data_IF_487474513204
#
_entry.id   IF_487474513204
#
_cell.length_a   1.000
_cell.length_b   1.000
_cell.length_c   1.000
_cell.angle_alpha   90.00
_cell.angle_beta   90.00
_cell.angle_gamma   90.00
#
_symmetry.space_group_name_H-M   'P 1'
#
loop_
_entity.id
_entity.type
_entity.pdbx_description
1 polymer ?
#
# COMPACT_ATOMS: atom_id res chain seq x y z
N UNK A 1 3.70 24.64 13.41
CA UNK A 1 4.38 23.70 12.32
C UNK A 1 3.32 22.54 12.37
N UNK A 2 1.99 22.48 12.14
CA UNK A 2 1.07 21.54 12.04
C UNK A 2 0.93 21.20 10.63
N UNK A 3 1.08 19.30 10.73
CA UNK A 3 1.25 18.85 9.18
C UNK A 3 2.56 18.23 8.77
N UNK A 4 3.59 18.52 9.20
CA UNK A 4 4.53 17.96 8.67
C UNK A 4 5.46 16.79 8.95
N UNK A 5 4.74 15.99 9.99
CA UNK A 5 4.87 14.28 10.52
C UNK A 5 4.22 14.03 9.71
N UNK A 6 2.43 14.05 9.25
CA UNK A 6 1.86 13.91 9.07
C UNK A 6 1.76 13.50 6.91
N UNK A 7 2.62 14.74 6.49
CA UNK A 7 3.14 14.69 5.47
C UNK A 7 4.03 13.94 5.33
N UNK A 8 5.06 13.25 6.05
CA UNK A 8 6.39 12.21 5.69
C UNK A 8 5.61 11.20 6.05
N UNK A 9 4.46 11.19 6.76
CA UNK A 9 3.92 9.77 6.97
C UNK A 9 3.39 9.04 5.65
N UNK A 10 2.84 9.96 4.68
CA UNK A 10 1.67 10.13 3.66
C UNK A 10 2.97 9.46 2.51
N UNK A 11 3.60 10.05 2.39
CA UNK A 11 4.77 9.53 1.65
C UNK A 11 5.63 8.43 1.66
N UNK A 12 5.78 8.13 3.12
CA UNK A 12 5.98 6.50 3.43
C UNK A 12 4.85 5.57 3.23
N UNK A 13 3.88 5.85 3.18
CA UNK A 13 2.90 5.17 2.59
C UNK A 13 2.28 4.86 1.14
N UNK A 14 2.65 6.08 0.50
CA UNK A 14 2.81 6.16 -0.64
C UNK A 14 3.61 4.80 -1.35
N UNK A 15 4.80 5.04 -0.90
CA UNK A 15 6.40 3.90 -1.35
C UNK A 15 6.14 2.94 -0.99
N UNK A 16 5.39 2.02 0.27
CA UNK A 16 4.74 1.09 0.78
C UNK A 16 3.89 0.68 -0.21
N UNK A 17 2.84 1.50 -0.56
CA UNK A 17 2.14 0.67 -1.78
C UNK A 17 2.67 0.42 -2.70
N UNK A 18 3.56 0.96 -2.99
CA UNK A 18 4.61 0.97 -4.33
C UNK A 18 5.38 -0.20 -4.45
N UNK A 19 5.72 -0.77 -3.30
CA UNK A 19 6.42 -2.22 -2.49
C UNK A 19 5.35 -3.03 -2.89
N UNK A 20 3.77 -2.77 -2.15
CA UNK A 20 3.16 -3.74 -2.56
C UNK A 20 2.99 -4.55 -4.14
N UNK A 21 2.17 -3.67 -4.45
CA UNK A 21 2.23 -3.45 -6.06
C UNK A 21 3.24 -4.23 -6.74
N UNK A 22 4.69 -3.93 -7.08
CA UNK A 22 5.61 -4.60 -7.13
C UNK A 22 5.90 -6.11 -6.67
N UNK A 23 5.81 -6.49 -5.40
CA UNK A 23 5.39 -7.58 -4.68
C UNK A 23 4.36 -8.31 -5.56
N UNK A 24 2.89 -7.66 -5.70
CA UNK A 24 2.12 -8.82 -6.24
C UNK A 24 2.36 -9.29 -7.53
N UNK A 25 3.10 -8.01 -8.11
CA UNK A 25 3.30 -7.96 -9.72
C UNK A 25 4.48 -9.07 -9.86
N UNK A 26 5.52 -9.03 -8.76
CA UNK A 26 6.27 -9.97 -8.97
C UNK A 26 6.02 -11.88 -8.83
N UNK A 27 5.19 -11.51 -7.79
CA UNK A 27 4.65 -13.33 -7.26
C UNK A 27 3.88 -13.52 -8.66
N UNK A 28 2.76 -12.55 -9.43
CA UNK A 28 1.96 -12.82 -10.99
C UNK A 28 3.25 -13.47 -11.78
N UNK A 29 4.42 -13.13 -11.96
CA UNK A 29 5.04 -12.98 -13.10
C UNK A 29 5.50 -14.94 -12.48
N UNK A 30 5.64 -14.90 -11.08
CA UNK A 30 6.24 -15.77 -10.76
C UNK A 30 5.14 -17.39 -10.38
N UNK A 31 4.19 -16.88 -11.02
CA UNK A 31 2.76 -17.88 -11.13
C UNK A 31 2.84 -18.37 -12.60
N UNK A 32 3.57 -17.35 -13.40
CA UNK A 32 3.43 -17.86 -14.76
C UNK A 32 3.92 -18.63 -15.52
N UNK A 33 5.68 -18.60 -14.54
CA UNK A 33 6.88 -18.75 -14.97
C UNK A 33 6.74 -20.02 -13.92
N UNK A 34 6.40 -20.97 -13.43
CA UNK A 34 5.86 -22.06 -12.24
C UNK A 34 5.46 -23.29 -13.33
N UNK A 35 6.66 -24.26 -13.15
CA UNK A 35 6.29 -25.43 -14.05
C UNK A 35 5.21 -26.29 -13.42
N UNK A 36 5.34 -26.19 -11.89
CA UNK A 36 4.42 -27.18 -10.87
C UNK A 36 3.46 -26.13 -10.36
N UNK A 37 1.83 -27.06 -10.69
CA UNK A 37 0.76 -26.27 -10.54
C UNK A 37 0.65 -26.06 -8.78
N UNK A 38 0.98 -26.79 -8.17
CA UNK A 38 1.02 -26.16 -6.42
C UNK A 38 1.74 -24.87 -6.43
N UNK A 39 3.28 -24.80 -7.54
CA UNK A 39 3.83 -23.50 -7.08
C UNK A 39 3.10 -22.29 -7.60
N UNK A 40 2.49 -22.83 -8.88
CA UNK A 40 1.57 -21.49 -9.35
C UNK A 40 0.67 -21.46 -8.34
N UNK A 41 -0.04 -22.28 -7.91
CA UNK A 41 -0.86 -21.73 -6.76
C UNK A 41 -0.69 -21.06 -5.29
N UNK A 42 0.92 -21.67 -5.32
CA UNK A 42 1.44 -20.42 -3.85
C UNK A 42 1.74 -19.20 -4.47
N UNK A 43 1.99 -18.58 -5.64
CA UNK A 43 2.34 -17.68 -5.98
C UNK A 43 1.27 -16.82 -6.42
N UNK A 44 0.11 -17.17 -6.79
CA UNK A 44 -1.08 -16.69 -6.97
C UNK A 44 -1.55 -15.77 -5.56
N UNK A 45 -1.32 -16.85 -4.76
CA UNK A 45 -1.79 -16.65 -3.18
C UNK A 45 -1.00 -15.76 -2.27
N UNK A 46 0.28 -15.52 -2.79
CA UNK A 46 1.30 -14.53 -2.29
C UNK A 46 0.66 -13.19 -2.88
N UNK A 47 0.33 -13.33 -4.37
CA UNK A 47 0.07 -11.54 -4.98
C UNK A 47 -1.33 -11.85 -4.16
N UNK A 48 -2.49 -12.51 -3.65
CA UNK A 48 -3.97 -11.90 -3.39
C UNK A 48 -3.66 -11.37 -2.11
N UNK A 49 -2.51 -11.70 -1.20
CA UNK A 49 -2.18 -11.24 0.22
C UNK A 49 -1.24 -9.60 0.08
N UNK A 50 -0.54 -9.83 -1.20
CA UNK A 50 0.16 -8.16 -1.64
C UNK A 50 -0.68 -7.04 -1.76
N UNK A 51 -1.97 -7.85 -2.61
CA UNK A 51 -3.36 -6.70 -3.07
C UNK A 51 -3.49 -6.47 -1.74
N UNK A 52 -4.04 -7.22 -0.42
CA UNK A 52 -5.08 -7.09 0.76
C UNK A 52 -3.82 -6.36 1.90
N UNK A 53 -2.65 -6.25 1.30
CA UNK A 53 -1.53 -4.94 2.26
C UNK A 53 -1.76 -3.38 1.55
N UNK A 54 -1.92 -3.99 0.39
CA UNK A 54 -1.78 -2.23 -0.57
C UNK A 54 -3.30 -1.70 0.13
N UNK A 55 -4.36 -2.66 0.00
CA UNK A 55 -5.48 -2.60 -0.01
C UNK A 55 -5.73 -1.25 1.80
N UNK A 56 -4.93 -1.91 2.70
CA UNK A 56 -4.47 -1.75 4.05
C UNK A 56 -4.18 -0.37 4.39
N UNK A 57 -3.15 -0.66 3.75
CA UNK A 57 -2.15 0.83 3.55
C UNK A 57 -2.63 2.07 2.74
N UNK A 58 -3.70 2.07 1.78
CA UNK A 58 -4.28 3.02 1.54
C UNK A 58 -5.47 3.15 2.07
N UNK A 59 -6.13 2.64 2.81
CA UNK A 59 -7.15 3.21 4.17
C UNK A 59 -6.38 3.98 5.42
N UNK A 60 -5.15 3.69 5.71
CA UNK A 60 -4.75 3.76 6.70
C UNK A 60 -4.35 5.53 5.92
N UNK A 61 -3.80 5.82 4.64
CA UNK A 61 -3.56 6.74 3.93
C UNK A 61 -4.52 7.99 4.04
N UNK A 62 -5.74 7.14 3.60
CA UNK A 62 -6.81 8.00 3.49
C UNK A 62 -7.36 8.52 4.95
N UNK A 63 -6.99 7.81 5.79
CA UNK A 63 -7.18 8.51 7.09
C UNK A 63 -6.46 9.46 7.81
N UNK A 64 -5.04 9.27 7.06
CA UNK A 64 -4.12 10.63 7.59
C UNK A 64 -4.47 11.43 6.62
N UNK A 65 -4.77 11.64 5.71
CA UNK A 65 -5.05 12.36 4.82
C UNK A 65 -6.07 13.37 5.35
N UNK A 66 -7.13 12.45 5.83
CA UNK A 66 -8.68 13.58 6.60
C UNK A 66 -8.18 14.24 7.46
N UNK A 67 -7.06 13.71 8.10
CA UNK A 67 -6.78 14.12 9.84
C UNK A 67 -5.94 15.40 9.51
N UNK A 68 -5.45 15.72 8.74
CA UNK A 68 -4.30 16.33 8.27
C UNK A 68 -4.97 17.70 6.93
N UNK A 69 -6.26 17.31 6.69
CA UNK A 69 -7.10 18.13 5.81
C UNK A 69 -7.73 19.25 6.96
N UNK A 70 -8.42 18.34 7.97
CA UNK A 70 -9.08 18.97 9.36
C UNK A 70 -8.12 19.81 10.43
N UNK A 71 -6.78 19.56 10.27
CA UNK A 71 -5.89 20.49 11.45
C UNK A 71 -5.62 21.49 10.54
N UNK A 72 -5.45 21.75 8.93
CA UNK A 72 -5.09 22.88 8.11
C UNK A 72 -6.20 23.61 8.01
N UNK A 73 -7.80 23.13 7.99
CA UNK A 73 -8.86 23.88 8.45
C UNK A 73 -8.79 24.54 9.62
N UNK A 74 -8.51 24.34 10.70
CA UNK A 74 -8.32 24.76 12.33
C UNK A 74 -7.46 25.81 12.22
N UNK A 75 -6.39 25.43 11.83
CA UNK A 75 -5.06 26.50 12.12
C UNK A 75 -5.23 27.65 11.22
N UNK A 76 -6.84 27.80 10.39
CA UNK A 76 -6.78 28.99 9.49
C UNK A 76 -7.82 29.76 9.90
N UNK A 77 -8.32 29.22 11.41
CA UNK A 77 -9.17 30.22 12.14
C UNK A 77 -8.69 31.01 12.99
#
# INVERSE_FOLDING_TARGET
>A
MGGETEKEILKLLEEAMQRERTAEDLYRTGAELAKRPAMREMFLKLAVEEMRHEETLRKEYHAIKKRLGLKILRDEK
#
